data_IF_584532901011
#
_entry.id   IF_584532901011
#
_cell.length_a   1.000
_cell.length_b   1.000
_cell.length_c   1.000
_cell.angle_alpha   90.00
_cell.angle_beta   90.00
_cell.angle_gamma   90.00
#
_symmetry.space_group_name_H-M   'P 1'
#
loop_
_entity.id
_entity.type
_entity.pdbx_description
1 polymer ?
#
# COMPACT_ATOMS: atom_id res chain seq x y z
N UNK A 1 17.95 -18.13 15.04
CA UNK A 1 18.31 -18.49 13.90
C UNK A 1 17.90 -18.26 13.09
N UNK A 2 19.19 -16.80 12.23
CA UNK A 2 18.60 -16.08 10.81
C UNK A 2 18.25 -16.58 9.82
N UNK A 3 16.78 -16.78 8.95
CA UNK A 3 16.28 -17.71 8.04
C UNK A 3 16.65 -16.96 6.93
N UNK A 4 17.52 -17.90 6.03
CA UNK A 4 17.92 -17.29 4.80
C UNK A 4 17.10 -17.21 3.72
N UNK A 5 15.85 -18.01 3.80
CA UNK A 5 14.55 -17.57 3.21
C UNK A 5 13.47 -17.51 3.63
N UNK A 6 12.33 -16.69 3.71
CA UNK A 6 11.16 -16.96 4.23
C UNK A 6 10.23 -17.11 2.91
N UNK A 7 9.17 -17.88 3.47
CA UNK A 7 8.25 -18.67 2.91
C UNK A 7 6.49 -18.01 3.06
N UNK A 8 6.32 -17.98 1.82
CA UNK A 8 5.12 -16.73 1.47
C UNK A 8 3.89 -17.59 0.72
N UNK A 9 2.84 -17.84 1.29
CA UNK A 9 1.68 -18.27 -0.06
C UNK A 9 0.95 -17.32 -0.71
N UNK A 10 0.99 -17.12 -2.17
CA UNK A 10 0.11 -16.16 -2.71
C UNK A 10 -1.23 -17.07 -3.75
N UNK A 11 -2.48 -16.42 -3.25
CA UNK A 11 -3.03 -17.65 -4.08
C UNK A 11 -2.89 -19.30 -4.38
N UNK A 12 -2.97 -19.65 -3.09
CA UNK A 12 -2.47 -21.10 -3.16
C UNK A 12 -1.17 -21.54 -3.19
N UNK A 13 -0.14 -20.25 -4.35
CA UNK A 13 1.18 -20.94 -4.68
C UNK A 13 2.19 -20.55 -3.73
N UNK A 14 3.08 -21.30 -3.35
CA UNK A 14 4.53 -21.21 -2.48
C UNK A 14 5.06 -20.29 -2.59
N UNK A 15 5.27 -19.28 -2.78
CA UNK A 15 7.12 -18.44 -2.58
C UNK A 15 8.18 -18.72 -1.50
N UNK A 16 9.81 -18.87 -2.30
CA UNK A 16 10.41 -18.58 -1.17
C UNK A 16 11.47 -17.11 -1.88
N UNK A 17 11.44 -16.13 -0.65
CA UNK A 17 11.75 -15.17 -1.20
C UNK A 17 13.46 -14.92 0.01
N UNK A 18 14.71 -15.09 -0.76
CA UNK A 18 15.62 -14.59 0.18
C UNK A 18 15.51 -13.61 0.88
N UNK A 19 16.18 -13.54 2.48
CA UNK A 19 16.09 -12.40 3.27
C UNK A 19 17.08 -11.66 3.28
N UNK A 20 18.41 -11.87 2.97
CA UNK A 20 19.63 -11.22 2.70
C UNK A 20 19.95 -10.84 4.22
N UNK A 21 19.46 -12.11 4.98
CA UNK A 21 19.61 -11.38 7.06
C UNK A 21 18.34 -9.96 7.58
N UNK A 22 17.36 -9.79 6.40
CA UNK A 22 16.54 -8.98 6.64
C UNK A 22 15.51 -9.65 6.60
N UNK A 23 14.45 -9.15 7.45
CA UNK A 23 12.97 -9.36 7.56
C UNK A 23 12.12 -8.49 7.56
N UNK A 24 11.51 -7.87 6.46
CA UNK A 24 10.66 -6.45 5.97
C UNK A 24 9.03 -6.70 6.84
N UNK A 25 8.66 -6.08 7.38
CA UNK A 25 7.06 -6.00 7.98
C UNK A 25 6.29 -4.57 7.14
N UNK A 26 5.41 -4.94 7.02
CA UNK A 26 5.12 -3.41 6.50
C UNK A 26 3.67 -3.10 7.79
N UNK A 27 3.68 -2.25 8.43
CA UNK A 27 3.31 -1.03 9.68
C UNK A 27 2.07 0.08 9.02
N UNK A 28 1.62 0.08 9.93
CA UNK A 28 0.72 1.29 9.79
C UNK A 28 -0.51 1.25 9.04
N UNK A 29 -1.82 1.10 9.08
CA UNK A 29 -2.81 0.69 8.50
C UNK A 29 -3.73 2.01 8.22
N UNK A 30 -3.05 3.17 8.56
CA UNK A 30 -4.30 4.25 9.06
C UNK A 30 -4.74 4.55 7.60
N UNK A 31 -4.37 4.57 6.06
CA UNK A 31 -4.72 5.00 4.95
C UNK A 31 -5.16 3.50 4.18
N UNK A 32 -4.80 2.85 4.61
CA UNK A 32 -5.30 1.26 4.37
C UNK A 32 -6.43 0.66 3.56
N UNK A 33 -6.77 0.12 2.53
CA UNK A 33 -8.03 -0.66 2.42
C UNK A 33 -7.75 -2.02 2.20
N UNK A 34 -9.24 -2.57 2.29
CA UNK A 34 -9.02 -4.13 2.31
C UNK A 34 -10.72 -4.71 2.12
N UNK A 35 -10.91 -5.61 1.42
CA UNK A 35 -12.77 -6.81 1.76
C UNK A 35 -12.08 -7.90 2.39
N UNK A 36 -12.92 -8.28 3.23
CA UNK A 36 -12.63 -9.37 4.05
C UNK A 36 -14.69 -10.18 3.67
N UNK A 37 -14.85 -10.88 3.09
CA UNK A 37 -16.06 -11.56 3.40
C UNK A 37 -17.23 -10.53 2.84
N UNK A 38 -16.94 -10.04 1.93
CA UNK A 38 -17.63 -8.93 1.24
C UNK A 38 -17.89 -7.77 2.01
N UNK A 39 -16.94 -7.21 3.41
CA UNK A 39 -17.16 -5.81 4.24
C UNK A 39 -15.91 -5.57 3.81
N UNK A 40 -16.63 -4.01 3.07
CA UNK A 40 -14.91 -3.11 3.12
C UNK A 40 -14.74 -2.24 4.09
N UNK A 41 -13.35 -2.69 4.67
CA UNK A 41 -12.69 -1.63 5.98
C UNK A 41 -11.79 -0.30 4.70
N UNK A 42 -12.12 0.63 5.39
CA UNK A 42 -11.02 1.98 4.26
C UNK A 42 -11.10 2.63 5.01
N UNK A 43 -10.37 3.44 4.69
CA UNK A 43 -10.32 5.38 5.51
C UNK A 43 -10.94 6.21 4.16
N UNK A 44 -12.06 6.72 4.34
CA UNK A 44 -12.35 7.71 3.50
C UNK A 44 -11.71 9.37 4.10
N UNK A 45 -10.65 9.23 2.44
CA UNK A 45 -9.50 10.45 2.84
C UNK A 45 -10.12 11.82 1.74
N UNK A 46 -11.41 11.35 1.38
CA UNK A 46 -12.16 12.88 0.44
C UNK A 46 -12.98 14.20 1.43
N UNK A 47 -12.87 13.42 2.31
CA UNK A 47 -12.69 14.39 3.44
C UNK A 47 -11.36 15.53 4.32
N UNK A 48 -10.44 14.74 3.69
CA UNK A 48 -9.07 15.42 4.45
C UNK A 48 -7.86 15.96 3.00
N UNK A 49 -8.33 17.28 2.72
CA UNK A 49 -7.80 18.15 2.25
C UNK A 49 -6.72 18.34 2.17
N UNK A 50 -5.87 18.71 3.81
CA UNK A 50 -5.05 18.80 4.20
C UNK A 50 -3.53 18.07 3.57
N UNK A 51 -4.13 16.69 3.95
CA UNK A 51 -2.68 15.73 2.68
C UNK A 51 -2.59 15.67 1.80
N UNK A 52 -2.99 16.63 0.78
CA UNK A 52 -3.06 16.70 -0.69
C UNK A 52 -2.56 17.84 -1.09
N UNK A 53 -2.27 18.83 -0.04
CA UNK A 53 -2.17 20.14 -0.05
C UNK A 53 -0.11 20.28 0.30
N UNK A 54 0.17 19.23 0.95
CA UNK A 54 1.52 19.22 1.54
C UNK A 54 2.58 18.99 0.06
N UNK A 55 3.68 19.67 0.40
CA UNK A 55 4.52 19.35 -0.46
C UNK A 55 5.93 19.36 0.00
N UNK A 56 7.32 19.19 -0.51
CA UNK A 56 8.74 18.67 -0.04
C UNK A 56 9.12 17.29 0.11
N UNK A 57 8.04 16.53 -0.61
CA UNK A 57 8.25 15.08 -0.78
C UNK A 57 7.31 14.32 -1.26
N UNK A 58 8.10 13.27 -2.24
CA UNK A 58 7.31 12.61 -3.28
C UNK A 58 6.35 11.48 -2.76
N UNK A 59 6.29 11.29 -1.78
CA UNK A 59 5.57 10.80 -0.86
C UNK A 59 4.00 12.14 -1.08
N UNK A 60 3.85 12.96 -0.97
CA UNK A 60 3.29 13.58 -1.42
C UNK A 60 2.15 13.40 -2.53
N UNK A 61 3.25 12.92 -3.87
CA UNK A 61 2.94 13.15 -5.23
C UNK A 61 2.08 11.63 -5.54
N UNK A 62 2.28 10.55 -4.32
CA UNK A 62 1.46 9.15 -4.07
C UNK A 62 0.43 9.74 -3.85
N UNK A 63 0.08 10.25 -3.28
CA UNK A 63 -1.77 10.98 -2.58
C UNK A 63 -2.25 11.87 -3.46
N UNK A 64 -1.88 12.88 -3.89
CA UNK A 64 -2.86 13.29 -5.11
C UNK A 64 -2.53 12.58 -6.47
N UNK A 65 -1.78 11.49 -6.94
CA UNK A 65 -1.87 10.51 -8.37
C UNK A 65 -2.92 9.39 -7.99
N UNK A 66 -3.18 8.87 -6.70
CA UNK A 66 -4.11 8.13 -6.03
C UNK A 66 -5.12 8.81 -5.81
N UNK A 67 -5.62 9.74 -5.61
CA UNK A 67 -6.99 10.70 -5.49
C UNK A 67 -7.33 11.08 -7.14
N UNK A 68 -6.37 11.22 -7.94
CA UNK A 68 -7.14 11.30 -8.93
C UNK A 68 -7.37 10.55 -9.98
N UNK A 69 -6.50 9.41 -9.74
CA UNK A 69 -6.66 7.99 -10.62
C UNK A 69 -7.96 6.91 -9.94
N UNK A 70 -8.56 7.67 -8.73
CA UNK A 70 -9.90 7.38 -8.31
C UNK A 70 -11.08 8.17 -8.24
N UNK A 71 -11.05 9.08 -8.99
CA UNK A 71 -11.83 10.42 -8.99
C UNK A 71 -12.06 10.59 -7.40
N UNK A 72 -10.98 10.57 -6.56
CA UNK A 72 -11.66 10.97 -4.98
C UNK A 72 -12.69 10.07 -4.22
N UNK A 73 -12.59 8.94 -4.55
CA UNK A 73 -13.40 7.56 -4.62
C UNK A 73 -12.66 6.33 -4.04
N UNK A 74 -12.41 6.59 -2.27
CA UNK A 74 -11.53 5.71 -1.66
C UNK A 74 -11.67 4.28 -1.30
N UNK A 75 -13.35 3.73 -1.56
CA UNK A 75 -13.65 2.82 -1.33
C UNK A 75 -13.88 1.67 -2.52
N UNK A 76 -13.74 2.06 -3.39
CA UNK A 76 -12.98 0.62 -4.87
C UNK A 76 -11.72 0.24 -4.63
N UNK A 77 -12.09 -1.07 -5.45
CA UNK A 77 -10.23 -1.54 -5.33
C UNK A 77 -9.34 -1.14 -6.31
N UNK A 78 -8.65 -0.37 -5.99
CA UNK A 78 -7.70 -0.03 -6.95
C UNK A 78 -6.00 -0.59 -6.66
N UNK A 79 -5.97 -1.66 -6.63
CA UNK A 79 -4.53 -2.01 -6.82
C UNK A 79 -3.85 -1.66 -7.30
N UNK A 80 -3.60 -0.61 -8.17
CA UNK A 80 -2.09 -0.02 -8.45
C UNK A 80 -1.88 0.86 -8.11
N UNK A 81 -2.75 1.59 -6.80
CA UNK A 81 -1.90 2.21 -5.19
C UNK A 81 -0.77 1.67 -5.02
N UNK A 82 -1.03 0.80 -4.89
CA UNK A 82 0.21 -0.26 -4.18
C UNK A 82 1.77 -0.33 -5.37
N UNK A 83 1.50 -0.14 -6.64
CA UNK A 83 2.62 -0.03 -7.14
C UNK A 83 3.10 1.51 -7.46
N UNK A 84 2.27 2.50 -6.75
CA UNK A 84 2.67 3.63 -6.62
C UNK A 84 3.92 4.15 -5.18
N UNK A 85 3.14 3.22 -4.52
CA UNK A 85 4.04 3.06 -3.09
C UNK A 85 5.47 2.04 -3.22
N UNK A 86 4.85 1.10 -4.47
CA UNK A 86 6.06 0.55 -4.36
C UNK A 86 7.31 1.42 -5.21
N UNK A 87 6.93 2.02 -6.17
CA UNK A 87 7.68 3.14 -7.22
C UNK A 87 8.18 4.55 -6.34
N UNK A 88 7.40 4.98 -5.13
CA UNK A 88 8.23 5.75 -4.32
C UNK A 88 8.86 4.68 -3.33
N UNK A 89 9.47 3.54 -3.07
CA UNK A 89 10.33 2.83 -2.09
C UNK A 89 11.62 2.29 -2.93
N UNK A 90 11.45 2.26 -4.34
CA UNK A 90 12.27 2.11 -5.43
C UNK A 90 13.19 3.35 -5.60
N UNK A 91 13.22 4.06 -5.79
CA UNK A 91 13.57 5.55 -6.05
C UNK A 91 13.78 5.95 -7.47
#
# INVERSE_FOLDING_TARGET
TRQSKLRYRVGGVSYAVFTEGIQVTIIDFTVSRLCHEGNIVYVDMSESPEIFECEGDYQFDIYRIMRENNGNDWRPFHPSSNLYWLHYLMG
#
